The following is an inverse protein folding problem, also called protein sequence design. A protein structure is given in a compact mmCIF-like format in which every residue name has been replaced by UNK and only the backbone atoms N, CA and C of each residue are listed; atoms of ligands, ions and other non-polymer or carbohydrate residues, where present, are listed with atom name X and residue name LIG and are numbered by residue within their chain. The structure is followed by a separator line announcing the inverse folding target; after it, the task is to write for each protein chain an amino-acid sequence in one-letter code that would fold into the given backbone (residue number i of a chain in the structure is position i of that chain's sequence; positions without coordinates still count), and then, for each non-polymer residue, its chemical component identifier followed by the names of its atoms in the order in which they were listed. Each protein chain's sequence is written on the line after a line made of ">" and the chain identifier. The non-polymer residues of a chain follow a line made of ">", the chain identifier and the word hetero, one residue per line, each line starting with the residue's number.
data_IF_374367805317
#
_entry.id   IF_374367805317
#
_cell.length_a   1.000
_cell.length_b   1.000
_cell.length_c   1.000
_cell.angle_alpha   90.00
_cell.angle_beta   90.00
_cell.angle_gamma   90.00
#
_symmetry.space_group_name_H-M   'P 1'
#
loop_
_entity.id
_entity.type
_entity.pdbx_description
1 polymer ?
#
# COMPACT_ATOMS: atom_id res chain seq x y z
N UNK A 1 14.30 41.53 19.64
CA UNK A 1 15.89 41.02 19.96
C UNK A 1 15.94 40.29 21.06
N UNK A 2 16.70 38.95 21.02
CA UNK A 2 17.58 38.68 21.83
C UNK A 2 18.25 37.12 21.38
N UNK A 3 19.18 37.24 21.46
CA UNK A 3 19.68 35.41 20.93
C UNK A 3 19.75 35.33 22.08
N UNK A 4 20.11 34.11 22.29
CA UNK A 4 21.46 33.25 23.50
C UNK A 4 21.27 31.87 22.54
N UNK A 5 23.14 31.60 22.57
CA UNK A 5 23.92 30.41 22.05
C UNK A 5 24.51 29.95 23.34
N UNK A 6 24.43 28.75 22.62
CA UNK A 6 25.21 28.39 24.29
C UNK A 6 25.94 26.63 23.10
N UNK A 7 27.04 26.92 23.63
CA UNK A 7 28.14 26.06 22.34
C UNK A 7 28.80 24.65 23.18
N UNK A 8 29.04 23.76 23.01
CA UNK A 8 29.58 23.04 22.95
C UNK A 8 30.35 21.93 24.27
N UNK A 9 30.22 20.91 24.48
CA UNK A 9 31.43 19.96 24.68
C UNK A 9 31.17 19.00 23.89
N UNK A 10 32.75 18.86 22.83
CA UNK A 10 32.76 17.50 22.60
C UNK A 10 34.04 16.58 23.07
N UNK A 11 33.71 15.55 23.19
CA UNK A 11 34.67 14.79 23.80
C UNK A 11 35.45 13.35 22.64
N UNK A 12 36.66 14.01 22.04
CA UNK A 12 37.02 13.19 21.45
C UNK A 12 38.57 12.35 22.12
N UNK A 13 39.62 11.80 21.16
CA UNK A 13 40.30 10.89 21.40
C UNK A 13 40.06 9.53 21.53
N UNK A 14 40.72 8.30 21.04
CA UNK A 14 42.22 8.19 20.15
C UNK A 14 42.34 6.82 19.89
N UNK A 15 43.16 5.56 19.72
CA UNK A 15 43.91 6.01 18.41
C UNK A 15 44.52 4.40 18.11
N UNK A 16 45.21 4.68 16.46
CA UNK A 16 46.08 3.17 16.45
C UNK A 16 45.03 1.66 15.68
N UNK A 17 45.30 1.39 15.24
CA UNK A 17 46.90 0.76 14.05
C UNK A 17 46.29 0.25 12.87
N UNK A 18 47.24 -0.05 11.97
CA UNK A 18 48.56 0.40 11.31
C UNK A 18 48.60 1.03 10.40
N UNK A 19 48.50 -0.21 8.72
CA UNK A 19 48.84 -0.04 7.18
C UNK A 19 48.60 -1.61 6.91
N UNK A 20 49.02 -2.18 5.61
CA UNK A 20 49.97 -1.33 4.28
C UNK A 20 49.10 -1.58 3.14
N UNK A 21 49.41 -0.73 2.23
CA UNK A 21 48.82 -1.15 0.74
C UNK A 21 49.85 -1.67 -0.15
N UNK A 22 49.59 -3.05 -1.00
CA UNK A 22 49.77 -2.87 -2.49
C UNK A 22 48.66 -2.79 -3.68
N UNK A 23 48.66 -2.29 -4.76
CA UNK A 23 47.88 -1.90 -5.84
C UNK A 23 48.85 -3.37 -6.62
N UNK A 24 47.55 -3.85 -7.27
CA UNK A 24 47.85 -4.40 -8.62
C UNK A 24 46.83 -4.50 -9.59
N UNK A 25 47.29 -4.33 -10.93
CA UNK A 25 46.29 -4.04 -11.80
C UNK A 25 45.11 -4.36 -12.25
N UNK A 26 43.88 -3.97 -13.23
CA UNK A 26 43.38 -4.41 -14.37
C UNK A 26 42.83 -5.96 -14.76
N UNK A 27 41.41 -5.96 -14.15
CA UNK A 27 40.78 -7.14 -15.03
C UNK A 27 39.71 -6.49 -15.28
N UNK A 28 39.05 -6.35 -16.90
CA UNK A 28 38.15 -5.69 -17.38
C UNK A 28 36.44 -6.09 -16.95
N UNK A 29 35.17 -5.91 -17.32
CA UNK A 29 34.28 -5.66 -17.06
C UNK A 29 33.65 -7.47 -16.97
N UNK A 30 32.92 -7.88 -15.70
CA UNK A 30 31.68 -9.03 -16.18
C UNK A 30 30.81 -8.63 -14.99
N UNK A 31 29.45 -8.74 -15.51
CA UNK A 31 28.45 -7.93 -14.63
C UNK A 31 27.80 -8.76 -13.44
N UNK A 32 27.49 -8.44 -11.87
CA UNK A 32 26.75 -9.82 -11.76
C UNK A 32 26.24 -8.50 -10.42
N UNK A 33 25.06 -9.13 -10.58
CA UNK A 33 24.15 -8.02 -9.49
C UNK A 33 24.71 -7.99 -8.21
N UNK A 34 24.49 -7.00 -7.38
CA UNK A 34 24.81 -6.58 -6.06
C UNK A 34 23.41 -7.51 -5.79
N UNK A 35 23.41 -8.67 -4.50
CA UNK A 35 22.22 -9.09 -3.73
C UNK A 35 21.79 -7.84 -2.75
N UNK A 36 21.39 -7.51 -3.06
CA UNK A 36 20.80 -5.95 -2.15
C UNK A 36 20.24 -6.82 -0.88
N UNK A 37 20.77 -6.64 0.08
CA UNK A 37 20.56 -7.48 1.17
C UNK A 37 18.68 -7.21 1.62
N UNK A 38 17.64 -8.44 1.37
CA UNK A 38 16.30 -8.23 1.83
C UNK A 38 16.50 -8.34 3.41
N UNK A 39 16.16 -7.30 3.91
CA UNK A 39 15.73 -7.28 5.30
C UNK A 39 14.59 -8.04 5.42
N UNK A 40 14.58 -9.23 6.03
CA UNK A 40 13.52 -10.18 5.83
C UNK A 40 12.79 -9.95 6.87
N UNK A 41 11.71 -8.73 7.06
CA UNK A 41 10.86 -8.15 8.48
C UNK A 41 10.34 -9.71 9.21
N UNK A 42 10.94 -9.91 11.06
CA UNK A 42 10.57 -10.73 11.54
C UNK A 42 8.48 -11.40 11.26
N UNK A 43 8.46 -12.25 11.39
CA UNK A 43 7.66 -12.92 11.03
C UNK A 43 6.20 -12.39 12.05
N UNK A 44 5.52 -11.61 11.97
CA UNK A 44 4.11 -11.17 13.14
C UNK A 44 2.70 -11.23 12.19
N UNK A 45 2.43 -12.58 11.90
CA UNK A 45 1.00 -13.16 12.17
C UNK A 45 0.33 -12.17 10.40
N UNK A 46 1.06 -13.11 9.47
CA UNK A 46 0.81 -11.37 8.34
C UNK A 46 -0.16 -10.91 7.87
N UNK A 47 -0.44 -9.59 8.62
CA UNK A 47 -1.92 -8.76 7.72
C UNK A 47 -1.87 -8.76 6.47
N UNK A 48 -2.19 -9.96 5.34
CA UNK A 48 -2.00 -9.69 4.01
C UNK A 48 -2.64 -8.83 3.32
N UNK A 49 -1.83 -8.01 2.83
CA UNK A 49 -1.91 -6.79 1.95
C UNK A 49 -2.44 -6.99 0.19
N UNK A 50 -3.80 -6.55 -0.13
CA UNK A 50 -4.00 -7.05 -1.60
C UNK A 50 -3.73 -5.99 -2.11
N UNK A 51 -3.69 -5.95 -3.34
CA UNK A 51 -3.25 -5.48 -4.40
C UNK A 51 -4.37 -5.66 -5.58
N UNK A 52 -4.66 -4.37 -6.34
CA UNK A 52 -5.77 -4.29 -7.52
C UNK A 52 -5.33 -3.34 -8.41
N UNK A 53 -5.49 -3.12 -9.57
CA UNK A 53 -5.65 -2.44 -10.62
C UNK A 53 -6.04 -2.67 -11.69
N UNK A 54 -6.38 -1.25 -12.48
CA UNK A 54 -7.12 -1.03 -13.55
C UNK A 54 -6.87 -0.43 -14.30
N UNK A 55 -6.45 -0.39 -15.30
CA UNK A 55 -6.37 0.72 -16.61
C UNK A 55 -7.76 1.39 -16.71
N UNK A 56 -7.32 2.53 -17.08
CA UNK A 56 -8.32 3.98 -17.34
C UNK A 56 -9.01 3.65 -18.46
N UNK A 57 -10.15 4.20 -19.20
CA UNK A 57 -10.32 3.91 -20.39
C UNK A 57 -9.85 5.37 -21.17
N UNK A 58 -10.53 5.36 -22.41
CA UNK A 58 -9.91 6.83 -22.99
C UNK A 58 -10.60 7.96 -22.47
N UNK A 59 -9.85 8.79 -22.27
CA UNK A 59 -8.41 9.32 -23.13
C UNK A 59 -7.61 8.39 -22.51
N UNK A 60 -7.38 8.76 -21.13
CA UNK A 60 -6.23 8.61 -20.28
C UNK A 60 -5.79 7.27 -20.13
N UNK A 61 -5.71 6.30 -21.44
CA UNK A 61 -5.71 4.67 -21.43
C UNK A 61 -4.02 4.23 -20.70
N UNK A 62 -3.15 5.20 -20.73
CA UNK A 62 -1.59 4.94 -19.90
C UNK A 62 -1.75 5.23 -18.51
N UNK A 63 -2.72 5.50 -18.30
CA UNK A 63 -3.08 5.82 -16.52
C UNK A 63 -3.86 4.99 -15.96
N UNK A 64 -3.63 4.50 -14.78
CA UNK A 64 -3.86 3.46 -14.10
C UNK A 64 -5.16 3.70 -12.33
N UNK A 65 -6.41 3.28 -12.10
CA UNK A 65 -6.78 2.73 -11.10
C UNK A 65 -5.99 1.93 -10.24
N UNK A 66 -5.24 2.23 -8.90
CA UNK A 66 -5.50 1.10 -8.24
C UNK A 66 -6.07 0.95 -6.94
N UNK A 67 -5.84 0.08 -6.17
CA UNK A 67 -6.08 0.16 -4.57
C UNK A 67 -5.20 -1.03 -4.16
N UNK A 68 -4.98 -0.85 -2.79
CA UNK A 68 -4.77 -1.84 -1.91
C UNK A 68 -5.94 -1.84 -0.92
N UNK A 69 -5.74 -2.87 0.18
CA UNK A 69 -6.47 -3.08 1.25
C UNK A 69 -6.24 -4.04 2.26
N UNK A 70 -5.92 -3.84 3.38
CA UNK A 70 -5.72 -5.02 4.90
C UNK A 70 -6.76 -4.94 5.69
N UNK A 71 -7.20 -5.89 5.63
CA UNK A 71 -8.21 -6.25 6.55
C UNK A 71 -8.00 -6.67 7.78
N UNK A 72 -8.18 -5.90 9.06
CA UNK A 72 -8.20 -5.92 10.12
C UNK A 72 -9.41 -6.76 10.79
N UNK A 73 -9.04 -7.06 12.31
CA UNK A 73 -10.27 -7.70 13.25
C UNK A 73 -11.10 -6.85 13.03
N UNK A 74 -11.17 -5.77 13.24
CA UNK A 74 -12.51 -4.80 13.55
C UNK A 74 -12.86 -3.80 12.24
N UNK A 75 -12.37 -3.84 11.10
CA UNK A 75 -12.46 -2.94 9.79
C UNK A 75 -11.39 -3.37 9.20
N UNK A 76 -11.77 -3.24 7.59
CA UNK A 76 -10.87 -3.03 6.47
C UNK A 76 -10.51 -1.89 6.13
N UNK A 77 -9.29 -1.57 6.02
CA UNK A 77 -8.81 -0.43 5.42
C UNK A 77 -8.24 -0.47 3.69
N UNK A 78 -8.69 0.34 3.36
CA UNK A 78 -9.17 0.19 1.87
C UNK A 78 -8.04 1.65 1.30
N UNK A 79 -6.45 1.50 0.63
CA UNK A 79 -5.69 2.57 0.36
C UNK A 79 -6.36 2.62 -1.16
N UNK A 80 -6.62 4.06 -1.90
CA UNK A 80 -6.34 4.17 -3.18
C UNK A 80 -5.60 5.25 -3.98
N UNK A 81 -5.66 4.82 -5.26
CA UNK A 81 -4.74 6.16 -6.15
C UNK A 81 -5.74 6.26 -7.49
N UNK A 82 -6.62 6.73 -7.77
CA UNK A 82 -7.35 6.90 -8.88
C UNK A 82 -6.57 8.08 -9.92
N UNK A 83 -6.05 7.57 -10.49
CA UNK A 83 -5.38 8.54 -12.12
C UNK A 83 -6.10 9.14 -13.11
N UNK A 84 -7.74 8.23 -13.02
CA UNK A 84 -8.42 8.37 -14.35
C UNK A 84 -8.79 9.78 -14.01
N UNK A 85 -9.63 10.20 -14.68
CA UNK A 85 -10.41 11.28 -15.20
C UNK A 85 -11.88 10.96 -14.32
N UNK A 86 -12.13 9.69 -14.68
CA UNK A 86 -13.46 9.05 -14.15
C UNK A 86 -13.33 8.63 -13.05
N UNK A 87 -14.87 8.97 -12.20
CA UNK A 87 -15.20 8.28 -10.86
C UNK A 87 -15.42 6.65 -11.13
N UNK A 88 -14.31 5.88 -10.63
CA UNK A 88 -14.58 4.58 -10.19
C UNK A 88 -14.82 4.04 -8.73
N UNK A 89 -15.14 2.85 -8.93
CA UNK A 89 -15.95 2.04 -7.46
C UNK A 89 -15.28 0.81 -7.86
N UNK A 90 -14.70 0.72 -6.41
CA UNK A 90 -14.35 -0.78 -5.61
C UNK A 90 -15.87 -1.14 -5.20
N UNK A 91 -16.07 -2.60 -5.31
CA UNK A 91 -17.00 -3.43 -5.40
C UNK A 91 -16.63 -4.56 -3.96
N UNK A 92 -17.11 -4.48 -2.98
CA UNK A 92 -16.89 -5.06 -1.89
C UNK A 92 -18.25 -6.04 -1.10
N UNK A 93 -17.79 -7.32 -2.03
CA UNK A 93 -18.46 -8.25 -0.95
C UNK A 93 -18.18 -8.75 0.33
N UNK A 94 -19.27 -8.98 1.05
CA UNK A 94 -19.01 -9.36 2.70
C UNK A 94 -20.21 -10.00 3.05
N UNK A 95 -19.70 -11.32 4.16
CA UNK A 95 -20.87 -12.01 4.56
C UNK A 95 -21.52 -11.24 6.04
N UNK A 96 -22.68 -10.81 5.97
CA UNK A 96 -23.57 -9.98 7.10
C UNK A 96 -24.75 -10.45 6.91
N UNK A 97 -25.67 -11.82 7.79
CA UNK A 97 -26.60 -11.95 7.86
C UNK A 97 -27.12 -12.31 6.32
N UNK A 98 -26.69 -12.88 5.30
CA UNK A 98 -26.11 -13.34 4.40
C UNK A 98 -24.77 -12.53 3.26
N UNK A 99 -25.09 -12.54 2.19
CA UNK A 99 -24.12 -12.05 1.36
C UNK A 99 -24.47 -10.81 0.61
N UNK A 100 -23.94 -9.64 1.41
CA UNK A 100 -24.05 -8.07 1.06
C UNK A 100 -22.80 -7.38 0.50
N UNK A 101 -23.32 -6.23 -0.26
CA UNK A 101 -22.68 -5.61 -0.93
C UNK A 101 -21.88 -4.31 -0.82
N UNK A 102 -20.85 -3.18 -0.84
CA UNK A 102 -20.34 -1.95 -0.31
C UNK A 102 -19.78 -1.65 -1.47
N UNK A 103 -20.45 -0.13 -1.86
CA UNK A 103 -19.45 0.62 -2.80
C UNK A 103 -18.39 1.28 -1.83
N UNK A 104 -17.17 1.56 -2.18
CA UNK A 104 -16.45 2.68 -2.22
C UNK A 104 -15.99 3.77 -3.85
N UNK A 105 -16.34 4.60 -3.62
CA UNK A 105 -16.12 5.69 -4.68
C UNK A 105 -14.99 6.20 -4.39
N UNK A 106 -14.25 6.12 -5.53
CA UNK A 106 -13.01 6.47 -6.26
C UNK A 106 -13.12 7.71 -7.23
N UNK A 107 -12.99 9.09 -6.39
CA UNK A 107 -13.01 10.38 -7.48
C UNK A 107 -11.86 10.38 -8.61
N UNK A 108 -11.90 11.11 -9.44
CA UNK A 108 -10.84 11.33 -10.40
C UNK A 108 -10.25 11.96 -10.11
N UNK A 109 -8.63 11.75 -10.49
CA UNK A 109 -7.29 12.19 -9.95
C UNK A 109 -6.64 12.08 -9.10
N UNK A 110 -7.22 11.94 -7.61
CA UNK A 110 -6.98 11.45 -6.11
C UNK A 110 -6.52 10.61 -5.68
N UNK A 111 -6.23 10.31 -4.68
CA UNK A 111 -5.12 9.31 -3.75
C UNK A 111 -6.05 9.57 -2.33
N UNK A 112 -5.67 8.44 -1.51
CA UNK A 112 -6.55 8.35 -0.48
C UNK A 112 -6.80 7.15 0.52
N UNK A 113 -7.37 7.13 1.47
CA UNK A 113 -7.57 5.81 2.00
C UNK A 113 -9.11 5.88 2.99
N UNK A 114 -9.71 4.84 2.91
CA UNK A 114 -10.92 4.62 3.38
C UNK A 114 -10.91 3.86 4.21
N UNK A 115 -11.32 3.89 5.65
CA UNK A 115 -11.65 2.22 6.94
C UNK A 115 -12.90 2.18 6.34
N UNK A 116 -13.37 0.99 6.25
CA UNK A 116 -14.90 0.32 6.18
C UNK A 116 -15.01 -0.44 7.26
N UNK A 117 -15.69 -0.17 8.71
CA UNK A 117 -16.27 -0.90 9.79
C UNK A 117 -17.01 -2.06 9.78
N UNK A 118 -16.87 -2.60 10.20
CA UNK A 118 -17.90 -4.42 10.26
C UNK A 118 -17.56 -5.07 8.93
N UNK A 119 -16.91 -4.81 8.20
CA UNK A 119 -15.86 -5.52 7.16
C UNK A 119 -14.79 -5.92 7.74
N UNK A 120 -13.87 -7.43 8.10
CA UNK A 120 -13.21 -7.64 8.41
C UNK A 120 -12.28 -8.91 7.75
N UNK A 121 -11.45 -9.18 8.52
CA UNK A 121 -10.67 -10.74 7.56
C UNK A 121 -11.55 -11.65 7.65
N UNK A 122 -12.53 -11.77 8.77
CA UNK A 122 -13.75 -13.06 8.60
C UNK A 122 -14.58 -12.65 7.47
N UNK A 123 -14.99 -11.82 7.18
CA UNK A 123 -16.14 -12.00 6.49
C UNK A 123 -16.12 -11.18 5.41
N UNK A 124 -15.12 -10.63 5.08
CA UNK A 124 -14.75 -10.17 3.22
C UNK A 124 -14.59 -11.29 2.62
N UNK A 125 -15.75 -11.69 1.86
CA UNK A 125 -15.96 -12.28 0.33
C UNK A 125 -14.72 -12.05 -0.96
N UNK A 126 -14.80 -10.59 -1.49
CA UNK A 126 -14.28 -10.10 -2.14
C UNK A 126 -13.93 -8.84 -2.57
N UNK A 127 -12.65 -8.09 -2.86
CA UNK A 127 -12.98 -6.66 -3.39
C UNK A 127 -12.64 -6.74 -4.79
N UNK A 128 -13.47 -6.16 -5.37
CA UNK A 128 -12.81 -6.01 -6.97
C UNK A 128 -13.22 -4.63 -7.84
N UNK A 129 -12.96 -4.20 -8.67
CA UNK A 129 -13.73 -3.01 -9.45
C UNK A 129 -15.08 -3.41 -9.95
N UNK A 130 -15.93 -2.54 -9.51
CA UNK A 130 -17.16 -2.60 -10.11
C UNK A 130 -18.44 -1.54 -9.20
N UNK A 131 -19.64 -1.79 -9.91
CA UNK A 131 -20.85 -1.21 -8.76
C UNK A 131 -21.13 -2.41 -8.00
N UNK A 132 -21.95 -2.69 -6.93
CA UNK A 132 -22.68 -3.45 -6.30
C UNK A 132 -24.07 -3.53 -7.26
N UNK A 133 -24.44 -5.01 -7.56
CA UNK A 133 -25.44 -4.84 -8.29
C UNK A 133 -27.23 -4.19 -7.37
N UNK A 134 -27.29 -3.57 -7.92
CA UNK A 134 -28.98 -3.04 -7.49
C UNK A 134 -29.45 -4.75 -7.56
N UNK A 135 -29.29 -4.77 -6.67
CA UNK A 135 -30.48 -5.90 -5.37
C UNK A 135 -31.92 -5.21 -5.02
N UNK A 136 -33.09 -5.94 -5.90
CA UNK A 136 -33.98 -5.20 -6.20
C UNK A 136 -34.28 -5.58 -4.33
N UNK A 137 -34.76 -4.78 -3.96
CA UNK A 137 -35.79 -5.24 -2.89
C UNK A 137 -36.82 -6.18 -2.66
N UNK A 138 -35.74 -7.79 -2.84
CA UNK A 138 -36.78 -8.66 -3.33
C UNK A 138 -37.42 -8.98 -1.89
N UNK A 139 -39.03 -8.84 -2.36
CA UNK A 139 -40.37 -9.41 -1.84
C UNK A 139 -39.81 -10.08 -0.46
N UNK A 140 -40.44 -9.38 0.51
CA UNK A 140 -40.93 -9.97 2.12
C UNK A 140 -42.54 -10.32 1.80
N UNK A 141 -41.73 -11.75 1.23
CA UNK A 141 -42.76 -12.50 1.39
C UNK A 141 -43.42 -12.93 2.66
N UNK A 142 -45.12 -12.49 3.13
CA UNK A 142 -44.70 -12.95 4.31
C UNK A 142 -45.09 -14.63 4.71
#
# INVERSE_FOLDING_TARGET
>A
MRRTIGVSAAVALAAGLVMTVPAAASAAPDGHHKPNAVAQAADASTLRTYHRSQKCGYPNKDQKVSYSYMPGKSSTKFTYKNRCLGTKRIRIWYQSNGTRCKNITLRGGVSGTKKVNGITKNNLKNADFGKCPRIPAAATSG
#
